data_IF_762895437547
#
_entry.id   IF_762895437547
#
_cell.length_a   1.000
_cell.length_b   1.000
_cell.length_c   1.000
_cell.angle_alpha   90.00
_cell.angle_beta   90.00
_cell.angle_gamma   90.00
#
_symmetry.space_group_name_H-M   'P 1'
#
loop_
_entity.id
_entity.type
_entity.pdbx_description
1 polymer ?
#
# COMPACT_ATOMS: atom_id res chain seq x y z
N UNK A 1 17.16 -11.37 -22.23
CA UNK A 1 16.11 -10.22 -22.64
C UNK A 1 16.52 -9.31 -21.93
N UNK A 2 16.77 -8.00 -22.58
CA UNK A 2 17.40 -6.80 -22.18
C UNK A 2 16.36 -6.47 -20.89
N UNK A 3 16.27 -6.06 -19.54
CA UNK A 3 15.46 -5.29 -18.87
C UNK A 3 15.15 -3.94 -19.70
N UNK A 4 14.14 -3.61 -20.43
CA UNK A 4 13.98 -2.30 -20.76
C UNK A 4 14.10 -1.50 -19.96
N UNK A 5 14.80 -0.34 -19.85
CA UNK A 5 14.85 0.63 -18.99
C UNK A 5 13.51 1.95 -19.08
N UNK A 6 12.95 1.81 -18.29
CA UNK A 6 11.77 2.97 -18.58
C UNK A 6 12.57 4.32 -17.91
N UNK A 7 12.62 5.08 -18.65
CA UNK A 7 12.86 6.05 -17.66
C UNK A 7 11.65 7.17 -17.74
N UNK A 8 10.94 7.66 -16.71
CA UNK A 8 9.73 7.89 -15.73
C UNK A 8 10.73 9.54 -15.11
N UNK A 9 9.94 10.90 -15.92
CA UNK A 9 10.24 12.04 -15.12
C UNK A 9 8.95 12.60 -14.59
N UNK A 10 8.38 13.31 -13.80
CA UNK A 10 7.53 14.35 -13.17
C UNK A 10 8.06 15.80 -12.97
N UNK A 11 7.69 16.45 -13.69
CA UNK A 11 7.64 17.97 -13.55
C UNK A 11 6.56 18.40 -13.32
N UNK A 12 7.00 19.80 -12.61
CA UNK A 12 5.90 20.79 -11.80
C UNK A 12 6.17 21.09 -10.60
N UNK A 13 5.12 21.91 -9.74
CA UNK A 13 5.53 22.76 -8.43
C UNK A 13 5.80 22.41 -7.56
N UNK A 14 6.84 22.04 -6.90
CA UNK A 14 6.79 21.87 -5.64
C UNK A 14 6.02 22.13 -4.62
N UNK A 15 5.10 21.27 -3.98
CA UNK A 15 4.02 21.54 -3.31
C UNK A 15 4.08 20.76 -1.50
N UNK A 16 3.92 21.32 -0.40
CA UNK A 16 3.45 20.75 0.59
C UNK A 16 1.66 20.25 0.51
N UNK A 17 1.77 19.64 0.85
CA UNK A 17 -0.09 18.26 0.99
C UNK A 17 -0.24 18.30 2.58
N UNK A 18 -1.42 18.13 2.69
CA UNK A 18 -2.28 17.38 4.04
C UNK A 18 -2.05 16.60 4.40
N UNK A 19 -2.01 16.56 5.33
CA UNK A 19 -2.03 14.89 5.30
C UNK A 19 -3.19 14.71 6.59
N UNK A 20 -4.15 13.26 6.15
CA UNK A 20 -5.45 13.39 6.65
C UNK A 20 -5.12 12.15 7.66
N UNK A 21 -5.45 12.72 8.95
CA UNK A 21 -5.68 11.08 10.26
C UNK A 21 -7.36 10.51 9.88
N UNK A 22 -7.37 9.31 9.73
CA UNK A 22 -8.38 8.84 9.97
C UNK A 22 -9.07 8.29 11.27
N UNK A 23 -9.72 8.04 11.74
CA UNK A 23 -10.38 7.84 12.94
C UNK A 23 -11.08 5.77 13.35
N UNK A 24 -11.33 5.88 11.99
CA UNK A 24 -12.09 4.99 11.16
C UNK A 24 -11.04 3.83 10.33
N UNK A 25 -11.53 2.68 10.14
CA UNK A 25 -10.73 1.81 8.97
C UNK A 25 -11.11 2.54 7.51
N UNK A 26 -10.32 2.57 6.97
CA UNK A 26 -10.59 2.87 5.37
C UNK A 26 -11.36 1.83 4.70
N UNK A 27 -12.96 2.13 4.05
CA UNK A 27 -13.54 1.30 3.17
C UNK A 27 -13.20 0.32 2.73
N UNK A 28 -13.67 -1.12 2.56
CA UNK A 28 -13.50 -1.91 1.36
C UNK A 28 -13.97 -1.31 -0.09
N UNK A 29 -13.24 -1.75 -1.22
CA UNK A 29 -13.45 -0.71 -2.29
C UNK A 29 -12.46 0.34 -2.68
N UNK A 30 -12.29 1.12 -1.30
CA UNK A 30 -10.97 2.38 -1.98
C UNK A 30 -9.54 1.37 -1.82
N UNK A 31 -8.68 2.28 -2.92
CA UNK A 31 -7.26 1.77 -2.74
C UNK A 31 -6.27 2.53 -2.35
N UNK A 32 -5.60 1.88 -2.13
CA UNK A 32 -4.54 2.33 -1.35
C UNK A 32 -3.20 2.31 -2.06
N UNK A 33 -2.75 2.77 -2.16
CA UNK A 33 -1.01 3.10 -2.94
C UNK A 33 0.33 3.80 -2.04
N UNK A 34 1.20 3.05 -2.43
CA UNK A 34 2.78 3.42 -1.44
C UNK A 34 3.66 3.64 -2.56
N UNK A 35 3.72 4.88 -2.60
CA UNK A 35 4.49 5.66 -3.39
C UNK A 35 5.82 5.75 -3.41
N UNK A 36 6.95 5.99 -3.80
CA UNK A 36 8.25 6.21 -3.95
C UNK A 36 8.28 7.61 -3.09
N UNK A 37 9.31 6.95 -1.85
CA UNK A 37 9.97 8.36 -1.14
C UNK A 37 10.62 9.60 -1.77
N UNK A 38 11.29 9.32 -2.59
CA UNK A 38 11.92 10.28 -3.50
C UNK A 38 10.95 11.42 -4.10
N UNK A 39 9.65 10.37 -4.35
CA UNK A 39 8.52 11.36 -4.98
C UNK A 39 7.94 12.40 -3.65
N UNK A 40 8.10 12.23 -3.04
CA UNK A 40 7.98 12.66 -1.82
C UNK A 40 8.86 13.85 -0.78
N UNK A 41 10.13 13.39 -0.94
CA UNK A 41 11.51 14.05 -0.90
C UNK A 41 11.57 15.25 -1.52
N UNK A 42 11.27 15.08 -2.81
CA UNK A 42 11.60 16.11 -4.19
C UNK A 42 10.60 17.54 -4.03
N UNK A 43 9.38 17.27 -3.08
CA UNK A 43 8.17 17.91 -3.17
C UNK A 43 7.20 17.44 -4.40
N UNK A 44 7.31 16.97 -5.24
CA UNK A 44 6.74 16.19 -6.71
C UNK A 44 5.50 15.57 -6.66
N UNK A 45 5.31 14.86 -5.21
CA UNK A 45 4.44 14.55 -5.21
C UNK A 45 2.66 14.57 -5.06
N UNK A 46 2.70 15.69 -5.31
CA UNK A 46 1.00 16.56 -5.57
C UNK A 46 1.11 16.65 -7.28
N UNK A 47 2.28 17.10 -8.06
CA UNK A 47 2.41 17.19 -9.71
C UNK A 47 1.74 15.67 -10.13
N UNK A 48 2.60 14.65 -9.31
CA UNK A 48 2.60 13.65 -9.68
C UNK A 48 1.35 13.17 -9.50
N UNK A 49 0.64 13.53 -8.55
CA UNK A 49 -0.99 13.23 -7.99
C UNK A 49 -2.28 13.88 -9.00
N UNK A 50 -1.69 14.36 -9.67
CA UNK A 50 -2.64 15.45 -10.45
C UNK A 50 -2.83 14.62 -12.12
N UNK A 51 -1.79 13.76 -12.36
CA UNK A 51 -1.62 13.05 -13.26
C UNK A 51 -2.26 11.32 -13.01
N UNK A 52 -2.15 11.03 -11.37
CA UNK A 52 -2.10 10.07 -11.14
C UNK A 52 -3.57 9.51 -11.15
N UNK A 53 -4.38 11.05 -10.19
CA UNK A 53 -5.95 10.17 -9.93
C UNK A 53 -6.57 10.33 -11.33
N UNK A 54 -7.79 10.10 -11.25
CA UNK A 54 -9.01 10.13 -12.17
C UNK A 54 -9.07 11.23 -11.99
N UNK A 55 -10.26 11.82 -12.73
CA UNK A 55 -11.12 13.43 -12.78
C UNK A 55 -11.85 13.33 -11.47
N UNK A 56 -12.48 13.44 -10.87
CA UNK A 56 -13.22 13.26 -9.63
C UNK A 56 -13.64 12.16 -8.97
N UNK A 57 -12.15 11.42 -8.90
CA UNK A 57 -12.14 10.56 -7.87
C UNK A 57 -11.57 11.57 -6.31
N UNK A 58 -12.54 10.79 -5.02
CA UNK A 58 -12.20 11.19 -4.26
C UNK A 58 -10.29 11.08 -3.98
N UNK A 59 -9.61 11.66 -3.27
CA UNK A 59 -8.22 11.05 -2.87
C UNK A 59 -7.25 11.87 -1.59
N UNK A 60 -6.71 11.26 -0.71
CA UNK A 60 -6.03 12.43 0.62
C UNK A 60 -4.62 11.16 1.14
N UNK A 61 -3.60 12.29 1.09
CA UNK A 61 -2.35 11.47 1.81
C UNK A 61 -3.10 11.38 3.63
N UNK A 62 -2.22 9.70 3.75
CA UNK A 62 -2.40 9.42 5.05
C UNK A 62 -1.28 9.55 5.80
N UNK A 63 -0.40 9.17 4.85
CA UNK A 63 1.36 9.17 5.74
C UNK A 63 2.30 9.93 4.69
N UNK A 64 3.53 11.13 4.27
CA UNK A 64 4.02 11.13 3.85
C UNK A 64 5.40 10.97 4.09
N UNK A 65 5.79 10.68 5.08
CA UNK A 65 7.27 10.23 5.72
C UNK A 65 7.73 8.85 5.68
N UNK A 66 8.79 8.92 5.73
CA UNK A 66 9.63 7.51 5.96
C UNK A 66 9.65 7.09 5.04
N UNK A 67 9.58 5.61 4.81
CA UNK A 67 9.52 4.27 3.23
C UNK A 67 8.70 4.37 2.53
N UNK A 68 7.06 4.47 2.96
CA UNK A 68 5.78 3.80 2.84
C UNK A 68 4.92 5.39 2.86
N UNK A 69 5.24 6.50 2.04
CA UNK A 69 3.70 7.13 1.57
C UNK A 69 2.86 6.76 1.29
N UNK A 70 1.64 6.82 1.67
CA UNK A 70 0.74 6.09 1.69
C UNK A 70 -0.51 7.20 1.12
N UNK A 71 -1.12 7.03 -0.04
CA UNK A 71 -2.28 7.87 -0.55
C UNK A 71 -3.60 6.62 -0.56
N UNK A 72 -4.81 7.41 0.12
CA UNK A 72 -5.96 6.63 -0.13
C UNK A 72 -6.84 7.28 -1.28
N UNK A 73 -7.48 6.58 -2.24
CA UNK A 73 -8.17 7.14 -3.31
C UNK A 73 -9.26 6.51 -3.31
N UNK A 74 -10.61 7.17 -4.02
CA UNK A 74 -11.99 6.14 -4.40
C UNK A 74 -11.52 5.01 -5.68
N UNK A 75 -10.80 5.76 -6.12
CA UNK A 75 -10.78 4.78 -7.78
C UNK A 75 -9.55 4.63 -8.08
N UNK A 76 -8.87 3.50 -9.02
CA UNK A 76 -7.76 2.96 -9.25
C UNK A 76 -6.66 4.01 -10.05
N UNK A 77 -5.57 4.24 -9.64
CA UNK A 77 -4.65 5.07 -10.53
C UNK A 77 -4.68 4.75 -11.97
N UNK A 78 -5.08 5.77 -12.62
CA UNK A 78 -4.43 6.02 -13.95
C UNK A 78 -3.12 4.86 -14.54
N UNK A 79 -4.00 3.98 -15.49
CA UNK A 79 -2.42 2.98 -16.24
C UNK A 79 -1.70 3.77 -17.17
N UNK A 80 -0.69 3.81 -16.50
CA UNK A 80 0.58 5.31 -17.33
C UNK A 80 1.91 4.28 -17.19
N UNK A 81 2.58 3.99 -17.56
CA UNK A 81 4.06 3.58 -17.22
C UNK A 81 4.47 4.58 -16.51
N UNK A 82 4.65 5.96 -16.79
CA UNK A 82 5.33 7.18 -16.49
C UNK A 82 4.56 7.54 -14.78
N UNK A 83 3.58 7.28 -14.47
CA UNK A 83 3.00 6.75 -13.18
C UNK A 83 3.34 5.84 -12.35
N UNK A 84 3.45 4.45 -13.08
CA UNK A 84 3.19 3.48 -12.24
C UNK A 84 5.13 3.20 -11.61
N UNK A 85 6.17 4.19 -12.89
CA UNK A 85 7.51 4.34 -12.24
C UNK A 85 7.75 4.97 -10.62
N UNK A 86 6.84 5.09 -10.26
CA UNK A 86 6.96 6.20 -8.74
C UNK A 86 5.98 5.03 -8.42
N UNK A 87 5.59 4.25 -8.12
CA UNK A 87 4.40 3.14 -7.29
C UNK A 87 5.14 1.99 -6.67
N UNK A 88 5.37 1.91 -5.60
CA UNK A 88 5.73 0.69 -4.92
C UNK A 88 4.89 -0.30 -5.00
N UNK A 89 3.27 -0.10 -4.42
CA UNK A 89 2.46 -0.62 -4.43
C UNK A 89 1.21 -0.24 -4.71
N UNK A 90 0.47 -0.44 -5.26
CA UNK A 90 -1.13 -0.18 -4.79
C UNK A 90 -2.01 -0.81 -5.71
N UNK A 91 -3.31 -0.86 -4.57
CA UNK A 91 -4.22 -2.43 -4.74
C UNK A 91 -5.77 -1.72 -4.09
N UNK A 92 -6.76 -2.33 -4.39
CA UNK A 92 -7.62 -2.44 -3.47
C UNK A 92 -8.01 -3.05 -1.71
N UNK A 93 -8.15 -2.21 -1.35
CA UNK A 93 -8.77 -2.67 0.13
C UNK A 93 -9.38 -3.75 0.29
N UNK A 94 -9.19 -5.06 0.78
CA UNK A 94 -9.68 -5.89 0.74
C UNK A 94 -10.28 -6.89 2.05
N UNK A 95 -9.35 -6.64 2.97
CA UNK A 95 -9.20 -7.00 4.81
C UNK A 95 -8.97 -6.33 5.15
N UNK A 96 -9.21 -5.77 6.34
CA UNK A 96 -8.67 -5.31 7.87
C UNK A 96 -8.59 -6.24 8.98
N UNK A 97 -7.46 -6.26 9.53
CA UNK A 97 -6.73 -6.64 10.80
C UNK A 97 -6.20 -5.61 11.66
N UNK A 98 -6.71 -5.99 13.06
CA UNK A 98 -6.14 -5.69 14.62
C UNK A 98 -4.80 -5.85 15.13
N UNK A 99 -4.36 -7.30 14.31
CA UNK A 99 -3.06 -7.80 14.81
C UNK A 99 -2.52 -8.06 13.48
N UNK A 100 -0.95 -7.87 14.18
CA UNK A 100 0.47 -8.04 13.34
C UNK A 100 0.37 -8.99 12.69
N UNK A 101 0.91 -9.76 11.55
CA UNK A 101 1.31 -10.71 10.81
C UNK A 101 2.64 -11.69 12.30
N UNK A 102 2.45 -12.59 12.78
CA UNK A 102 2.83 -13.48 13.69
C UNK A 102 3.19 -14.51 13.04
N UNK A 103 4.53 -15.45 13.33
CA UNK A 103 4.26 -16.62 12.89
C UNK A 103 3.50 -17.56 13.16
N UNK A 104 3.12 -17.87 14.97
CA UNK A 104 2.00 -18.50 14.77
C UNK A 104 0.68 -18.80 14.34
N UNK A 105 0.32 -17.01 13.68
CA UNK A 105 -0.53 -17.11 13.66
C UNK A 105 -0.52 -17.35 11.43
N UNK A 106 0.30 -17.46 10.66
CA UNK A 106 0.81 -16.69 9.32
C UNK A 106 -0.33 -17.67 8.55
N UNK A 107 -0.61 -19.02 8.94
CA UNK A 107 -1.06 -19.95 8.35
C UNK A 107 -2.67 -19.24 7.83
N UNK A 108 -3.42 -18.53 9.15
CA UNK A 108 -4.43 -17.95 9.27
C UNK A 108 -4.57 -16.62 8.05
N UNK A 109 -3.44 -15.92 8.38
CA UNK A 109 -2.99 -14.64 7.57
C UNK A 109 -3.16 -15.32 6.32
N UNK A 110 -2.77 -15.67 5.69
CA UNK A 110 -2.45 -16.80 4.22
C UNK A 110 -4.07 -17.17 3.79
N UNK A 111 -4.49 -18.14 4.70
CA UNK A 111 -5.71 -18.61 4.47
C UNK A 111 -6.78 -17.31 4.06
N UNK A 112 -7.05 -16.53 5.12
CA UNK A 112 -7.54 -14.98 5.11
C UNK A 112 -7.46 -14.20 3.63
N UNK A 113 -6.70 -14.33 3.08
CA UNK A 113 -6.11 -13.27 2.22
C UNK A 113 -6.15 -14.00 1.09
N UNK A 114 -6.19 -15.65 0.94
CA UNK A 114 -6.81 -16.25 -0.17
C UNK A 114 -8.11 -16.10 -0.03
N UNK A 115 -9.09 -16.40 0.74
CA UNK A 115 -10.33 -16.28 0.74
C UNK A 115 -10.93 -14.95 -0.06
N UNK A 116 -10.16 -13.84 -0.15
CA UNK A 116 -10.40 -12.30 -0.46
C UNK A 116 -9.65 -12.22 -1.64
N UNK A 117 -9.20 -13.56 -2.41
CA UNK A 117 -8.59 -13.34 -4.01
C UNK A 117 -7.52 -13.25 -4.09
N UNK A 118 -6.68 -12.85 -2.87
CA UNK A 118 -5.22 -12.45 -2.87
C UNK A 118 -4.61 -14.28 -2.77
N UNK A 119 -3.57 -14.17 -4.02
CA UNK A 119 -3.04 -15.35 -3.89
C UNK A 119 -1.35 -15.21 -3.57
N UNK A 120 -0.60 -14.35 -3.07
CA UNK A 120 0.57 -13.83 -2.81
C UNK A 120 0.48 -12.86 -2.07
N UNK A 121 1.14 -12.38 -0.50
CA UNK A 121 0.84 -11.23 0.21
C UNK A 121 2.62 -10.56 0.21
N UNK A 122 2.61 -9.71 0.10
CA UNK A 122 4.15 -8.42 -0.14
C UNK A 122 3.63 -7.99 1.32
N UNK A 123 4.59 -8.31 2.68
CA UNK A 123 4.69 -7.52 3.92
C UNK A 123 5.35 -6.56 3.26
N UNK A 124 4.74 -5.01 3.66
CA UNK A 124 4.95 -3.91 3.49
C UNK A 124 4.73 -2.73 4.71
N UNK A 125 4.47 -3.54 5.96
CA UNK A 125 4.31 -2.81 7.27
C UNK A 125 5.14 -2.98 7.80
N UNK A 126 5.27 -2.17 9.34
CA UNK A 126 6.68 -1.68 9.96
C UNK A 126 6.43 -3.05 10.44
N UNK A 127 7.35 -3.83 10.77
CA UNK A 127 7.61 -5.10 11.47
C UNK A 127 9.08 -4.98 11.74
N UNK A 128 9.23 -5.91 13.04
CA UNK A 128 10.75 -5.64 13.68
C UNK A 128 11.54 -6.38 12.49
N UNK A 129 12.76 -5.95 11.94
CA UNK A 129 13.69 -6.26 11.09
C UNK A 129 14.51 -7.20 11.05
N UNK A 130 14.95 -7.89 11.81
CA UNK A 130 14.89 -9.16 12.24
C UNK A 130 14.00 -10.72 11.29
N UNK A 131 13.02 -10.25 12.13
CA UNK A 131 11.81 -11.12 12.10
C UNK A 131 10.86 -10.98 10.16
N UNK A 132 11.12 -9.61 10.24
CA UNK A 132 10.54 -10.02 8.81
C UNK A 132 10.79 -10.80 7.63
N UNK A 133 12.38 -11.21 7.30
CA UNK A 133 12.36 -12.03 6.19
C UNK A 133 11.74 -13.10 6.08
N UNK A 134 11.67 -13.79 7.91
CA UNK A 134 11.52 -15.02 7.79
C UNK A 134 9.27 -15.00 8.07
N UNK A 135 9.08 -14.31 8.43
CA UNK A 135 7.62 -14.14 8.52
C UNK A 135 7.34 -13.50 6.53
N UNK A 136 8.19 -12.91 5.55
CA UNK A 136 7.47 -12.98 4.57
C UNK A 136 7.98 -14.38 4.08
N UNK A 137 8.52 -15.10 4.08
CA UNK A 137 9.16 -16.58 3.54
C UNK A 137 8.24 -17.63 3.72
N UNK A 138 7.77 -17.07 5.06
CA UNK A 138 6.78 -18.47 5.72
C UNK A 138 5.18 -18.34 5.19
N UNK A 139 4.94 -16.88 4.83
CA UNK A 139 3.39 -16.61 4.19
C UNK A 139 3.64 -16.68 2.93
N UNK A 140 4.79 -16.57 2.18
CA UNK A 140 4.78 -17.38 0.72
C UNK A 140 4.68 -18.56 0.77
N UNK A 141 5.31 -19.49 1.56
CA UNK A 141 5.69 -20.87 1.14
C UNK A 141 3.93 -21.17 2.25
N UNK A 142 3.14 -20.71 2.90
CA UNK A 142 1.87 -20.68 3.60
C UNK A 142 0.58 -20.58 1.78
N UNK A 143 1.03 -19.99 1.29
CA UNK A 143 0.32 -19.32 -0.21
C UNK A 143 0.62 -19.72 -1.29
N UNK A 144 1.39 -21.02 -1.09
CA UNK A 144 2.24 -21.15 -2.62
C UNK A 144 1.19 -22.17 -3.32
N UNK A 145 0.01 -22.76 -2.84
CA UNK A 145 -1.01 -23.53 -3.12
C UNK A 145 -2.33 -22.53 -3.40
N UNK A 146 -2.07 -21.45 -3.07
CA UNK A 146 -3.70 -20.64 -3.45
C UNK A 146 -3.21 -20.12 -4.95
N UNK A 147 -4.52 -20.07 -5.99
CA UNK A 147 -4.88 -19.16 -6.85
C UNK A 147 -4.99 -17.39 -6.14
N UNK A 148 -5.00 -16.19 -7.06
CA UNK A 148 -5.55 -15.31 -7.27
C UNK A 148 -4.37 -14.27 -7.36
N UNK A 149 -4.68 -12.83 -7.07
CA UNK A 149 -3.90 -12.01 -7.52
C UNK A 149 -2.76 -11.93 -6.40
N UNK A 150 -1.79 -11.15 -6.86
CA UNK A 150 -0.67 -10.26 -5.68
C UNK A 150 -1.26 -9.57 -5.03
N UNK A 151 -0.66 -9.45 -3.92
CA UNK A 151 -1.48 -8.49 -2.84
C UNK A 151 -0.24 -8.03 -1.97
N UNK A 152 -0.57 -6.80 -1.34
CA UNK A 152 0.28 -6.61 -0.03
C UNK A 152 -0.40 -5.59 1.13
N UNK A 153 0.49 -6.20 2.12
CA UNK A 153 -0.03 -5.75 3.99
C UNK A 153 0.65 -4.59 4.30
N UNK A 154 -0.21 -3.24 4.39
CA UNK A 154 0.62 -1.77 4.56
C UNK A 154 -0.13 -1.79 6.43
N UNK A 155 0.78 -1.04 7.23
CA UNK A 155 -0.23 -0.59 8.38
C UNK A 155 -0.43 0.81 8.32
N UNK A 156 -1.16 0.90 9.45
CA UNK A 156 -2.04 2.26 9.21
C UNK A 156 -2.69 2.72 10.87
N UNK A 157 -1.78 3.98 11.41
CA UNK A 157 -2.29 4.52 12.70
C UNK A 157 -3.57 5.25 12.57
N UNK A 158 -4.45 4.20 13.32
CA UNK A 158 -6.21 4.82 13.32
C UNK A 158 -5.43 5.90 15.06
N UNK A 159 -6.35 6.99 14.48
CA UNK A 159 -6.21 8.18 15.47
C UNK A 159 -8.01 8.01 16.02
N UNK A 160 -8.03 7.92 17.67
CA UNK A 160 -9.11 7.24 18.18
C UNK A 160 -9.31 8.09 19.17
N UNK A 161 -8.89 9.52 19.43
CA UNK A 161 -8.66 10.58 20.25
C UNK A 161 -7.74 9.97 21.72
N UNK A 162 -7.82 9.07 22.52
CA UNK A 162 -7.04 8.58 23.42
C UNK A 162 -6.06 7.51 23.16
N UNK A 163 -5.68 7.49 22.22
CA UNK A 163 -4.96 6.99 21.63
C UNK A 163 -4.71 6.18 20.35
N UNK A 164 -3.32 6.07 20.00
CA UNK A 164 -3.40 5.63 18.50
C UNK A 164 -3.41 3.84 17.96
N UNK A 165 -4.15 3.43 16.98
CA UNK A 165 -4.37 2.09 17.11
C UNK A 165 -3.81 1.48 15.73
N UNK A 166 -2.82 0.32 15.16
CA UNK A 166 -2.22 0.47 14.12
C UNK A 166 -3.34 -1.00 13.66
N UNK A 167 -3.55 -0.46 12.69
CA UNK A 167 -4.38 -1.62 11.79
C UNK A 167 -3.53 -2.00 10.55
N UNK A 168 -3.84 -3.11 10.28
CA UNK A 168 -2.85 -4.22 9.40
C UNK A 168 -3.95 -4.13 7.89
N UNK A 169 -3.85 -3.72 7.09
CA UNK A 169 -4.66 -3.74 5.54
C UNK A 169 -4.22 -4.58 4.82
N UNK A 170 -5.00 -5.37 3.99
CA UNK A 170 -4.65 -6.16 2.66
C UNK A 170 -5.30 -5.49 1.92
N UNK A 171 -4.26 -5.11 0.29
CA UNK A 171 -4.72 -4.99 -0.98
C UNK A 171 -4.50 -6.05 -1.84
N UNK A 172 -5.62 -6.08 -2.71
CA UNK A 172 -5.33 -6.78 -3.99
C UNK A 172 -4.45 -5.74 -4.90
N UNK A 173 -3.61 -6.19 -5.51
CA UNK A 173 -3.41 -5.83 -6.80
C UNK A 173 -4.51 -5.86 -8.03
N UNK A 174 -4.42 -4.81 -8.72
CA UNK A 174 -5.22 -4.67 -9.98
C UNK A 174 -4.64 -5.68 -10.76
#
# INVERSE_FOLDING_TARGET
MGKKKIMASIEGKVAESELVSMSSPPPYGAYLTIVDPALVQSGLHEAWLDRAIPENAGHSWLRLEGRRPLLISTDPLIEDDEINAFVIASGEIVQHRLTPPELHTIEQTAASAARNGVGKVTLRCSLNPDEHPTLQRRLHKAMKEFEGKNGFMVDLDLDRGSGSHTLYIVCKEQ
#
